data_IF_096903060212
#
_entry.id   IF_096903060212
#
_cell.length_a   1.000
_cell.length_b   1.000
_cell.length_c   1.000
_cell.angle_alpha   90.00
_cell.angle_beta   90.00
_cell.angle_gamma   90.00
#
_symmetry.space_group_name_H-M   'P 1'
#
loop_
_entity.id
_entity.type
_entity.pdbx_description
1 polymer ?
#
# COMPACT_ATOMS: atom_id res chain seq x y z
N UNK A 1 -8.69 10.99 -15.10
CA UNK A 1 -8.67 10.89 -13.82
C UNK A 1 -9.57 10.12 -12.96
N UNK A 2 -10.32 8.98 -14.01
CA UNK A 2 -11.29 7.74 -13.32
C UNK A 2 -10.22 6.66 -13.01
N UNK A 3 -9.21 6.46 -13.90
CA UNK A 3 -8.32 5.09 -13.52
C UNK A 3 -7.92 5.66 -11.76
N UNK A 4 -7.13 6.67 -11.59
CA UNK A 4 -6.25 7.17 -9.91
C UNK A 4 -7.47 7.48 -9.44
N UNK A 5 -8.71 7.72 -9.31
CA UNK A 5 -10.01 7.07 -8.49
C UNK A 5 -10.78 6.04 -8.10
N UNK A 6 -10.66 5.11 -8.73
CA UNK A 6 -10.26 3.23 -8.83
C UNK A 6 -9.59 2.99 -8.15
N UNK A 7 -8.36 3.20 -8.42
CA UNK A 7 -6.73 2.99 -7.99
C UNK A 7 -7.10 3.70 -6.50
N UNK A 8 -7.19 4.68 -6.14
CA UNK A 8 -6.99 4.92 -4.64
C UNK A 8 -8.75 4.47 -3.37
N UNK A 9 -9.38 4.14 -4.43
CA UNK A 9 -10.71 3.46 -3.93
C UNK A 9 -10.52 1.93 -3.54
N UNK A 10 -10.10 1.39 -4.47
CA UNK A 10 -9.26 0.05 -4.40
C UNK A 10 -7.77 -0.33 -3.50
N UNK A 11 -7.54 0.52 -2.59
CA UNK A 11 -6.15 0.56 -2.08
C UNK A 11 -6.43 0.87 -1.05
N UNK A 12 -7.75 1.55 -0.72
CA UNK A 12 -7.83 1.79 0.44
C UNK A 12 -7.88 0.18 1.68
N UNK A 13 -6.96 -0.49 2.47
CA UNK A 13 -6.83 -1.19 3.28
C UNK A 13 -6.50 -0.93 4.54
N UNK A 14 -8.48 -0.83 5.15
CA UNK A 14 -8.32 -0.19 6.53
C UNK A 14 -8.07 -1.30 7.65
N UNK A 15 -7.79 -0.89 8.55
CA UNK A 15 -7.82 -1.61 9.76
C UNK A 15 -6.25 -2.97 10.28
N UNK A 16 -6.36 -3.65 10.68
CA UNK A 16 -5.10 -4.61 10.98
C UNK A 16 -5.71 -6.11 11.02
N UNK A 17 -6.16 -6.05 10.62
CA UNK A 17 -6.91 -8.05 10.12
C UNK A 17 -6.67 -8.20 8.78
N UNK A 18 -4.98 -9.07 9.06
CA UNK A 18 -4.91 -9.05 7.66
C UNK A 18 -4.88 -11.02 7.47
N UNK A 19 -6.11 -10.91 6.38
CA UNK A 19 -6.42 -12.29 5.56
C UNK A 19 -5.84 -12.41 4.34
N UNK A 20 -5.93 -13.94 3.80
CA UNK A 20 -5.03 -14.35 2.75
C UNK A 20 -5.89 -13.49 1.59
N UNK A 21 -7.05 -13.35 1.83
CA UNK A 21 -8.18 -12.58 0.69
C UNK A 21 -7.46 -11.09 0.31
N UNK A 22 -7.28 -10.88 1.21
CA UNK A 22 -7.01 -9.04 1.53
C UNK A 22 -5.39 -8.96 0.81
N UNK A 23 -4.60 -9.95 0.88
CA UNK A 23 -3.03 -10.27 0.65
C UNK A 23 -3.33 -10.36 -0.91
N UNK A 24 -3.88 -11.54 -1.60
CA UNK A 24 -4.51 -11.59 -2.85
C UNK A 24 -5.19 -10.42 -2.97
N UNK A 25 -6.03 -9.67 -2.81
CA UNK A 25 -6.69 -8.74 -3.64
C UNK A 25 -5.43 -7.35 -3.45
N UNK A 26 -4.61 -7.16 -3.00
CA UNK A 26 -3.72 -6.83 -2.85
C UNK A 26 -2.34 -6.83 -3.89
N UNK A 27 -1.75 -8.01 -4.12
CA UNK A 27 -1.42 -8.43 -5.00
C UNK A 27 -2.16 -8.14 -6.45
N UNK A 28 -3.08 -8.07 -6.90
CA UNK A 28 -4.01 -8.18 -7.28
C UNK A 28 -4.11 -6.68 -8.31
N UNK A 29 -4.65 -5.48 -7.08
CA UNK A 29 -4.72 -4.29 -7.22
C UNK A 29 -3.11 -3.70 -8.13
N UNK A 30 -2.31 -4.04 -7.37
CA UNK A 30 -0.78 -3.61 -7.47
C UNK A 30 -0.50 -4.20 -8.92
N UNK A 31 -0.92 -5.54 -9.64
CA UNK A 31 -0.89 -5.51 -11.03
C UNK A 31 -1.89 -4.54 -12.50
N UNK A 32 -2.80 -4.53 -11.75
CA UNK A 32 -3.98 -3.90 -11.99
C UNK A 32 -3.54 -2.32 -12.66
N UNK A 33 -3.33 -1.73 -12.01
CA UNK A 33 -2.99 -0.19 -12.60
C UNK A 33 -1.45 -0.14 -13.23
N UNK A 34 -1.47 0.80 -13.85
CA UNK A 34 0.09 1.25 -14.04
C UNK A 34 0.77 1.82 -13.42
N UNK A 35 2.19 1.32 -13.17
CA UNK A 35 2.95 1.62 -12.05
C UNK A 35 3.10 3.30 -11.47
N UNK A 36 3.20 4.04 -12.36
CA UNK A 36 2.71 5.38 -11.74
C UNK A 36 1.40 6.07 -11.18
N UNK A 37 0.53 5.21 -11.83
CA UNK A 37 -1.18 5.33 -11.29
C UNK A 37 -1.13 4.44 -9.59
N UNK A 38 -0.27 3.66 -9.71
CA UNK A 38 -0.19 2.76 -8.80
C UNK A 38 0.42 3.88 -7.31
N UNK A 39 1.88 4.12 -7.37
CA UNK A 39 2.78 4.98 -6.81
C UNK A 39 1.68 6.24 -6.52
N UNK A 40 0.90 6.89 -6.79
CA UNK A 40 0.25 7.87 -6.49
C UNK A 40 -1.09 7.77 -5.62
N UNK A 41 -1.55 6.54 -6.09
CA UNK A 41 -2.72 5.79 -5.19
C UNK A 41 -2.15 5.62 -3.80
N UNK A 42 -1.15 5.28 -3.90
CA UNK A 42 -0.15 4.57 -2.74
C UNK A 42 -0.23 5.80 -1.63
N UNK A 43 0.25 7.15 -2.17
CA UNK A 43 0.79 8.26 -1.45
C UNK A 43 -0.69 8.96 -1.23
N UNK A 44 -1.48 8.88 -1.87
CA UNK A 44 -2.92 9.32 -1.42
C UNK A 44 -3.75 9.27 -0.63
N UNK A 45 -3.49 7.91 -0.66
CA UNK A 45 -4.11 6.31 0.73
C UNK A 45 -3.19 6.65 1.89
N UNK A 46 -1.81 7.01 1.87
CA UNK A 46 -1.08 7.08 2.53
C UNK A 46 -1.18 8.14 3.73
N UNK A 47 -1.06 9.32 3.00
CA UNK A 47 -1.05 10.98 3.18
C UNK A 47 -2.74 10.95 3.60
N UNK A 48 -3.80 10.02 3.36
CA UNK A 48 -4.94 10.33 4.46
C UNK A 48 -5.28 9.89 4.69
N UNK A 49 -4.38 8.57 5.53
CA UNK A 49 -4.78 7.79 6.55
C UNK A 49 -3.71 8.45 7.40
N UNK A 50 -2.60 9.42 7.41
CA UNK A 50 -1.91 10.34 8.60
C UNK A 50 -2.45 11.36 8.85
N UNK A 51 -3.60 12.10 7.88
CA UNK A 51 -4.06 13.08 8.19
C UNK A 51 -4.85 12.43 8.69
N UNK A 52 -5.68 11.41 8.83
CA UNK A 52 -6.76 10.95 9.60
C UNK A 52 -6.62 10.46 11.21
N UNK A 53 -5.45 9.82 11.08
CA UNK A 53 -4.81 9.37 12.54
C UNK A 53 -4.39 10.51 13.32
N UNK A 54 -3.72 11.68 12.52
CA UNK A 54 -3.84 12.84 13.16
C UNK A 54 -4.71 13.71 13.49
N UNK A 55 -6.15 13.86 13.11
CA UNK A 55 -6.62 14.24 13.43
C UNK A 55 -7.62 13.59 14.53
N UNK A 56 -7.48 12.41 14.93
CA UNK A 56 -7.95 11.44 15.84
C UNK A 56 -7.61 11.53 17.40
N UNK A 57 -8.28 10.63 17.99
CA UNK A 57 -8.61 10.94 19.55
C UNK A 57 -7.16 10.60 20.22
N UNK A 58 -6.55 9.81 19.36
CA UNK A 58 -5.42 9.00 19.79
C UNK A 58 -4.22 8.94 18.80
N UNK A 59 -4.01 9.47 18.38
CA UNK A 59 -2.78 9.58 17.02
C UNK A 59 -1.37 8.86 17.10
N UNK A 60 -1.09 8.72 18.37
CA UNK A 60 0.02 7.59 18.33
C UNK A 60 -1.06 6.44 18.32
N UNK A 61 -1.62 5.39 18.80
CA UNK A 61 -2.20 4.83 18.19
C UNK A 61 -2.53 4.37 16.70
N UNK A 62 -3.17 5.31 16.40
CA UNK A 62 -3.65 5.20 15.20
C UNK A 62 -2.76 5.25 13.94
N UNK A 63 -1.26 6.25 14.48
CA UNK A 63 -0.56 6.39 13.66
C UNK A 63 0.48 4.76 13.79
N UNK A 64 0.32 4.14 14.57
CA UNK A 64 0.46 3.00 15.09
C UNK A 64 0.14 1.71 14.15
N UNK A 65 -1.28 2.20 13.68
CA UNK A 65 -2.16 1.51 13.10
C UNK A 65 -1.95 1.63 11.39
N UNK A 66 -1.82 2.47 10.80
CA UNK A 66 -0.94 2.78 9.58
C UNK A 66 0.54 2.23 9.41
N UNK A 67 0.93 2.19 10.74
CA UNK A 67 2.33 1.25 10.47
C UNK A 67 2.53 0.12 10.18
N UNK A 68 1.29 -0.84 10.99
CA UNK A 68 1.42 -1.81 10.67
C UNK A 68 0.43 -2.66 9.55
N UNK A 69 -0.20 -1.70 8.65
CA UNK A 69 -0.39 -1.53 7.69
C UNK A 69 0.55 -1.61 6.60
N UNK A 70 1.43 -0.75 6.51
CA UNK A 70 2.46 -0.30 5.45
C UNK A 70 3.56 -1.88 5.91
N UNK A 71 3.99 -2.24 6.93
CA UNK A 71 4.55 -3.06 7.44
C UNK A 71 3.65 -4.59 6.69
N UNK A 72 2.13 -4.96 6.71
CA UNK A 72 2.10 -5.77 6.25
C UNK A 72 1.91 -6.21 4.59
N UNK A 73 2.12 -4.97 4.08
CA UNK A 73 1.84 -4.64 2.57
C UNK A 73 3.35 -4.80 1.97
N UNK A 74 4.36 -4.45 2.63
CA UNK A 74 6.13 -4.78 2.58
C UNK A 74 6.05 -6.56 2.72
N UNK A 75 5.76 -6.95 3.58
CA UNK A 75 5.93 -8.50 3.59
C UNK A 75 5.24 -9.20 2.59
N UNK A 76 4.02 -8.98 2.12
CA UNK A 76 3.06 -9.14 0.76
C UNK A 76 4.15 -9.19 -0.34
N UNK A 77 4.02 -8.02 -0.23
CA UNK A 77 5.30 -7.49 -1.52
C UNK A 77 6.43 -8.46 -1.65
N UNK A 78 7.40 -8.18 0.02
CA UNK A 78 8.48 -9.25 -0.03
C UNK A 78 7.76 -10.60 -0.30
N UNK A 79 6.90 -11.39 -0.10
CA UNK A 79 6.93 -12.93 -0.96
C UNK A 79 6.46 -12.71 -2.19
N UNK A 80 5.94 -11.70 -2.34
CA UNK A 80 5.28 -11.82 -4.19
C UNK A 80 6.67 -11.65 -5.19
N UNK A 81 7.96 -10.86 -4.57
CA UNK A 81 8.72 -10.72 -5.56
C UNK A 81 9.91 -11.74 -5.45
N UNK A 82 9.56 -12.70 -4.56
CA UNK A 82 10.94 -14.15 -4.23
C UNK A 82 9.68 -15.27 -5.82
N UNK A 83 8.67 -14.88 -5.86
CA UNK A 83 8.41 -15.47 -7.32
C UNK A 83 8.88 -15.44 -8.16
N UNK A 84 8.82 -16.40 -9.52
CA UNK A 84 8.72 -15.76 -10.95
C UNK A 84 7.85 -14.68 -10.86
N UNK A 85 8.06 -13.50 -11.81
CA UNK A 85 7.62 -12.39 -11.91
C UNK A 85 8.13 -12.27 -14.07
N UNK A 86 6.85 -11.45 -14.29
CA UNK A 86 7.85 -11.03 -15.83
C UNK A 86 8.47 -9.68 -15.18
N UNK A 87 9.66 -9.36 -16.36
CA UNK A 87 10.43 -8.34 -15.77
C UNK A 87 9.96 -6.65 -15.76
N UNK A 88 8.63 -6.62 -15.97
CA UNK A 88 8.10 -5.27 -16.10
C UNK A 88 7.08 -5.52 -14.59
N UNK A 89 6.33 -6.36 -14.19
CA UNK A 89 5.97 -6.37 -13.18
C UNK A 89 7.00 -6.39 -11.98
N UNK A 90 7.87 -7.05 -12.04
CA UNK A 90 9.64 -6.92 -11.07
C UNK A 90 9.24 -5.53 -10.79
N UNK A 91 9.66 -5.04 -11.53
CA UNK A 91 10.31 -3.32 -11.87
C UNK A 91 9.05 -2.68 -10.76
N UNK A 92 7.73 -2.73 -11.17
CA UNK A 92 6.44 -2.33 -10.68
C UNK A 92 6.47 -2.13 -9.48
N UNK A 93 6.87 -3.55 -9.04
CA UNK A 93 7.28 -4.25 -7.51
C UNK A 93 8.02 -3.48 -6.62
N UNK A 94 9.39 -3.43 -7.22
CA UNK A 94 10.45 -2.92 -6.84
C UNK A 94 10.55 -1.30 -6.64
N UNK A 95 9.85 -0.37 -7.33
CA UNK A 95 8.95 0.81 -7.55
C UNK A 95 7.95 1.22 -6.20
N UNK A 96 6.99 0.13 -5.97
CA UNK A 96 5.96 0.33 -4.78
C UNK A 96 6.40 -0.45 -3.38
N UNK A 97 7.54 -0.82 -3.05
CA UNK A 97 8.52 -0.95 -2.10
C UNK A 97 9.01 0.13 -1.62
N UNK A 98 9.89 -0.01 -2.80
CA UNK A 98 10.39 1.55 -1.99
C UNK A 98 10.20 2.84 -2.09
N UNK A 99 8.60 3.00 -2.61
CA UNK A 99 7.73 3.73 -1.74
C UNK A 99 6.92 3.08 -0.22
N UNK A 100 7.12 2.01 -0.65
CA UNK A 100 6.06 1.76 1.32
C UNK A 100 7.11 2.13 2.04
N UNK A 101 8.45 1.55 1.91
CA UNK A 101 9.72 1.68 2.80
C UNK A 101 9.98 3.32 3.42
N UNK A 102 9.67 4.24 2.01
CA UNK A 102 9.65 5.57 2.64
C UNK A 102 8.41 5.63 3.55
N UNK A 103 7.71 5.68 3.19
CA UNK A 103 6.52 5.82 4.04
C UNK A 103 6.67 5.23 5.13
N UNK A 104 7.03 3.78 5.55
CA UNK A 104 7.54 3.76 7.17
C UNK A 104 8.32 4.36 7.68
N UNK A 105 9.00 4.29 6.88
CA UNK A 105 10.71 5.64 8.12
C UNK A 105 10.30 6.64 8.19
N UNK A 106 9.09 7.54 7.54
CA UNK A 106 8.58 8.83 7.46
C UNK A 106 7.72 8.64 9.07
N UNK A 107 6.76 7.54 8.97
CA UNK A 107 5.72 7.38 10.32
C UNK A 107 5.89 7.09 11.59
#
# INVERSE_FOLDING_TARGET
>A
AHLLENAVGEDAFAGTDFTEAKTAQFVNWATKFPAQVMILATQINWSTSVDKALDGKDPSNELETVLKVLVWKLEVMANTVLKELPADSRKKFEQLITELVRQRDVV
#
